data_IF_450814221327
#
_entry.id   IF_450814221327
#
_cell.length_a   1.000
_cell.length_b   1.000
_cell.length_c   1.000
_cell.angle_alpha   90.00
_cell.angle_beta   90.00
_cell.angle_gamma   90.00
#
_symmetry.space_group_name_H-M   'P 1'
#
loop_
_entity.id
_entity.type
_entity.pdbx_description
1 polymer ?
#
# COMPACT_ATOMS: atom_id res chain seq x y z
N UNK A 1 5.91 -2.00 11.66
CA UNK A 1 5.61 -1.29 11.06
C UNK A 1 5.77 0.04 11.42
N UNK A 2 5.95 0.34 12.57
CA UNK A 2 6.14 1.85 13.12
C UNK A 2 7.66 2.21 12.89
N UNK A 3 8.86 1.30 12.88
CA UNK A 3 10.06 1.46 12.65
C UNK A 3 10.48 1.48 10.60
N UNK A 4 9.82 0.75 10.08
CA UNK A 4 9.98 1.14 9.25
C UNK A 4 9.44 2.64 8.44
N UNK A 5 8.06 2.81 9.19
CA UNK A 5 7.50 3.98 8.59
C UNK A 5 8.59 5.29 8.80
N UNK A 6 9.12 5.32 9.87
CA UNK A 6 10.04 6.45 10.38
C UNK A 6 11.46 6.38 10.14
N UNK A 7 11.85 5.70 9.26
CA UNK A 7 13.30 4.88 8.46
C UNK A 7 13.10 5.21 7.30
N UNK A 8 11.85 5.18 6.79
CA UNK A 8 11.68 5.49 5.31
C UNK A 8 11.01 7.46 4.95
N UNK A 9 10.05 7.49 5.97
CA UNK A 9 9.54 9.14 5.75
C UNK A 9 10.08 10.12 6.68
N UNK A 10 11.02 10.85 6.02
CA UNK A 10 11.94 11.45 7.15
C UNK A 10 10.67 12.59 7.75
N UNK A 11 11.07 13.03 8.96
CA UNK A 11 10.19 13.71 9.68
C UNK A 11 8.75 13.40 9.92
N UNK A 12 8.80 11.94 10.10
CA UNK A 12 7.29 11.72 10.22
C UNK A 12 7.06 11.42 12.16
N UNK A 13 7.73 11.41 12.51
CA UNK A 13 7.56 11.33 14.59
C UNK A 13 7.19 12.48 14.90
N UNK A 14 7.15 13.68 14.31
CA UNK A 14 7.22 15.21 14.55
C UNK A 14 5.83 15.79 14.07
N UNK A 15 5.28 15.06 13.01
CA UNK A 15 4.02 15.28 12.06
C UNK A 15 2.54 14.80 12.55
N UNK A 16 3.19 13.41 12.45
CA UNK A 16 1.82 12.39 12.73
C UNK A 16 1.09 12.70 14.08
N UNK A 17 -0.07 12.32 14.15
CA UNK A 17 -1.07 12.68 15.01
C UNK A 17 -2.40 12.01 15.39
N UNK A 18 -2.11 11.12 16.79
CA UNK A 18 -3.15 10.28 16.84
C UNK A 18 -4.60 10.83 17.16
N UNK A 19 -5.47 9.98 17.01
CA UNK A 19 -7.14 10.21 17.11
C UNK A 19 -7.15 10.05 18.53
N UNK A 20 -8.21 10.71 19.18
CA UNK A 20 -8.73 10.89 20.60
C UNK A 20 -9.30 9.16 21.25
N UNK A 21 -9.32 8.62 21.68
CA UNK A 21 -9.96 7.35 22.30
C UNK A 21 -11.57 7.27 22.14
N UNK A 22 -12.00 8.22 22.38
CA UNK A 22 -13.09 9.06 22.40
C UNK A 22 -14.10 8.41 20.20
N UNK A 23 -12.84 9.20 19.71
CA UNK A 23 -12.96 9.11 17.97
C UNK A 23 -13.21 7.34 17.32
N UNK A 24 -12.05 6.47 18.33
CA UNK A 24 -12.01 5.24 17.99
C UNK A 24 -12.89 4.59 18.28
N UNK A 25 -13.45 4.97 19.63
CA UNK A 25 -14.59 4.49 20.31
C UNK A 25 -15.77 4.31 19.50
N UNK A 26 -15.96 5.65 18.90
CA UNK A 26 -16.85 6.01 18.14
C UNK A 26 -17.34 5.07 16.96
N UNK A 27 -15.76 4.88 16.00
CA UNK A 27 -15.85 4.25 14.48
C UNK A 27 -15.95 2.98 14.85
N UNK A 28 -15.24 2.27 16.23
CA UNK A 28 -15.74 0.78 16.78
C UNK A 28 -17.20 0.34 16.90
N UNK A 29 -17.70 1.59 17.89
CA UNK A 29 -19.37 1.25 17.59
C UNK A 29 -20.26 0.80 16.06
N UNK A 30 -19.66 2.44 15.45
CA UNK A 30 -19.60 2.61 13.92
C UNK A 30 -19.85 0.62 13.44
N UNK A 31 -18.73 0.30 13.29
CA UNK A 31 -18.42 -1.25 12.84
C UNK A 31 -19.23 -2.33 13.41
N UNK A 32 -19.37 -2.26 14.70
CA UNK A 32 -20.39 -3.29 15.64
C UNK A 32 -19.25 -4.47 15.87
N UNK A 33 -18.05 -4.37 16.09
CA UNK A 33 -17.25 -5.29 16.55
C UNK A 33 -15.85 -4.11 16.51
N UNK A 34 -15.26 -4.82 17.32
CA UNK A 34 -13.47 -4.63 17.47
C UNK A 34 -13.22 -4.19 16.41
N UNK A 35 -12.35 -3.39 16.41
CA UNK A 35 -11.63 -2.62 15.18
C UNK A 35 -10.20 -3.56 14.82
N UNK A 36 -9.58 -4.11 13.49
CA UNK A 36 -8.52 -4.84 13.16
C UNK A 36 -7.16 -4.12 13.87
N UNK A 37 -6.15 -5.20 14.72
CA UNK A 37 -5.40 -4.56 15.69
C UNK A 37 -4.23 -3.23 14.90
N UNK A 38 -4.49 -3.31 13.79
CA UNK A 38 -3.81 -2.52 12.83
C UNK A 38 -4.32 -1.46 12.69
N UNK A 39 -5.45 -1.17 12.14
CA UNK A 39 -5.96 -0.23 12.25
C UNK A 39 -6.27 0.62 13.71
N UNK A 40 -6.74 0.52 14.38
CA UNK A 40 -6.84 0.63 15.65
C UNK A 40 -5.06 1.26 16.02
N UNK A 41 -4.03 0.50 16.31
CA UNK A 41 -2.46 1.37 16.14
C UNK A 41 -2.52 2.31 15.14
N UNK A 42 -2.99 2.20 13.68
CA UNK A 42 -3.14 3.63 12.76
C UNK A 42 -4.13 4.73 13.31
N UNK A 43 -5.04 4.19 13.83
CA UNK A 43 -6.17 5.42 14.45
C UNK A 43 -4.84 6.18 15.81
N UNK A 44 -4.83 5.33 16.74
CA UNK A 44 -3.90 6.06 17.71
C UNK A 44 -2.25 6.66 17.47
N UNK A 45 -1.52 6.04 16.12
CA UNK A 45 -0.62 6.99 15.73
C UNK A 45 -0.78 8.13 15.06
N UNK A 46 -2.14 7.99 14.07
CA UNK A 46 -1.73 9.23 12.40
C UNK A 46 -3.27 9.06 12.17
N UNK A 47 -4.71 8.88 13.26
CA UNK A 47 -5.63 9.11 12.97
C UNK A 47 -6.55 10.41 13.21
N UNK A 48 -4.98 11.89 13.61
CA UNK A 48 -5.97 13.17 13.33
C UNK A 48 -4.86 13.26 12.01
N UNK A 49 -4.07 12.91 11.98
CA UNK A 49 -2.25 13.43 10.70
C UNK A 49 -1.46 12.33 10.28
N UNK A 50 -1.45 12.01 9.51
CA UNK A 50 -0.10 11.30 8.60
C UNK A 50 0.92 12.33 8.45
N UNK A 51 0.81 13.54 8.69
CA UNK A 51 2.17 14.21 8.45
C UNK A 51 2.82 14.08 6.87
N UNK A 52 4.17 14.26 6.53
CA UNK A 52 4.47 13.68 5.47
C UNK A 52 3.52 12.10 4.13
N UNK A 53 3.00 11.66 5.55
CA UNK A 53 2.47 10.42 4.32
C UNK A 53 0.93 10.78 3.91
N UNK A 54 0.59 11.78 4.25
CA UNK A 54 -0.60 12.25 3.63
C UNK A 54 -1.03 12.05 2.32
N UNK A 55 -2.13 11.84 1.77
CA UNK A 55 -2.29 12.06 0.11
C UNK A 55 -2.87 13.08 -0.48
N UNK A 56 -2.86 13.45 -1.57
CA UNK A 56 -3.17 14.83 -2.08
C UNK A 56 -5.24 14.72 -1.69
N UNK A 57 -5.81 13.68 -2.20
CA UNK A 57 -7.11 13.81 -2.35
C UNK A 57 -7.59 12.55 -1.66
N UNK A 58 -7.03 11.90 -0.08
CA UNK A 58 -7.20 10.69 0.15
C UNK A 58 -7.46 11.38 1.77
N UNK A 59 -8.34 11.00 2.48
CA UNK A 59 -8.50 11.75 3.56
C UNK A 59 -8.69 10.10 4.84
N UNK A 60 -7.23 10.44 5.31
CA UNK A 60 -7.43 8.52 6.43
C UNK A 60 -7.74 9.27 7.94
N UNK A 61 -7.97 10.49 8.18
CA UNK A 61 -8.37 10.85 9.29
C UNK A 61 -9.87 10.08 9.91
N UNK A 62 -9.74 10.26 11.15
CA UNK A 62 -10.56 9.48 12.13
C UNK A 62 -11.99 10.57 11.78
N UNK A 63 -11.90 12.12 12.06
CA UNK A 63 -12.61 13.00 12.02
C UNK A 63 -13.60 12.77 10.64
N UNK A 64 -12.87 12.78 9.55
CA UNK A 64 -13.45 12.69 8.13
C UNK A 64 -14.14 11.33 8.35
N UNK A 65 -13.55 10.20 9.05
CA UNK A 65 -14.58 8.92 8.58
C UNK A 65 -15.81 8.99 9.39
N UNK A 66 -15.33 9.91 10.81
CA UNK A 66 -16.98 10.40 11.40
C UNK A 66 -17.81 11.18 10.93
N UNK A 67 -17.28 12.21 10.49
CA UNK A 67 -17.99 13.26 9.31
C UNK A 67 -18.77 12.40 8.57
N UNK A 68 -18.19 11.21 7.60
CA UNK A 68 -19.20 10.83 6.39
C UNK A 68 -20.08 10.14 7.14
N UNK A 69 -20.29 9.79 8.11
CA UNK A 69 -21.16 8.43 8.40
C UNK A 69 -22.08 9.47 9.50
N UNK A 70 -22.07 10.48 9.90
CA UNK A 70 -22.81 12.00 10.32
C UNK A 70 -23.88 12.55 9.92
N UNK A 71 -23.07 12.74 8.41
CA UNK A 71 -23.58 13.41 7.30
C UNK A 71 -24.26 12.20 6.47
N UNK A 72 -24.49 11.29 6.64
CA UNK A 72 -24.98 9.94 5.97
C UNK A 72 -24.41 9.93 4.33
N UNK A 73 -23.15 10.51 4.29
CA UNK A 73 -22.30 9.92 3.14
C UNK A 73 -22.29 8.83 2.68
N UNK A 74 -21.96 8.10 3.91
CA UNK A 74 -21.97 6.52 3.80
C UNK A 74 -22.54 6.07 4.69
N UNK A 75 -23.91 4.92 3.89
CA UNK A 75 -24.64 3.99 4.95
C UNK A 75 -23.43 3.26 6.40
N UNK A 76 -23.88 3.03 7.14
CA UNK A 76 -23.33 1.53 7.90
C UNK A 76 -23.77 0.45 7.29
N UNK A 77 -22.74 -0.52 7.73
CA UNK A 77 -22.37 -1.95 7.13
C UNK A 77 -21.77 -2.33 7.72
N UNK A 78 -22.66 -3.95 8.18
CA UNK A 78 -22.04 -4.86 9.08
C UNK A 78 -20.55 -5.25 8.92
N UNK A 79 -20.72 -5.49 7.25
CA UNK A 79 -19.37 -5.85 6.83
C UNK A 79 -18.10 -4.92 6.29
N UNK A 80 -18.44 -3.94 6.00
CA UNK A 80 -17.70 -2.53 5.34
C UNK A 80 -17.60 -1.51 6.01
N UNK A 81 -16.17 -1.22 6.46
CA UNK A 81 -15.68 -0.09 7.59
C UNK A 81 -15.63 1.32 6.54
N UNK A 82 -15.72 1.89 6.16
CA UNK A 82 -15.10 3.57 5.51
C UNK A 82 -13.59 3.65 6.28
N UNK A 83 -12.80 3.47 5.95
CA UNK A 83 -11.06 4.05 6.50
C UNK A 83 -10.82 5.14 5.55
N UNK A 84 -10.90 5.38 4.72
CA UNK A 84 -10.42 6.60 3.84
C UNK A 84 -11.38 6.99 2.92
N UNK A 85 -11.87 8.54 2.74
CA UNK A 85 -12.54 9.46 1.95
C UNK A 85 -11.89 9.80 0.81
N UNK A 86 -12.17 9.75 -0.37
CA UNK A 86 -11.50 10.50 -1.64
C UNK A 86 -12.27 11.70 -1.80
N UNK A 87 -11.59 12.72 -2.02
CA UNK A 87 -12.28 13.99 -2.37
C UNK A 87 -12.81 14.18 -3.92
N UNK A 88 -12.09 13.47 -4.64
CA UNK A 88 -12.30 13.58 -6.23
C UNK A 88 -13.74 13.89 -6.74
N UNK A 89 -14.00 14.51 -7.25
CA UNK A 89 -14.97 14.95 -7.46
C UNK A 89 -15.70 14.44 -8.53
N UNK A 90 -15.35 13.66 -9.53
CA UNK A 90 -14.94 13.42 -10.68
C UNK A 90 -15.86 12.01 -11.00
N UNK A 91 -15.13 10.77 -10.30
CA UNK A 91 -15.47 9.63 -9.77
C UNK A 91 -14.71 9.18 -8.39
N UNK A 92 -14.89 9.47 -7.36
CA UNK A 92 -14.63 8.99 -5.99
C UNK A 92 -14.88 7.31 -5.75
N UNK A 93 -13.59 7.15 -5.20
CA UNK A 93 -12.99 5.83 -5.02
C UNK A 93 -12.61 5.40 -3.90
N UNK A 94 -13.28 5.46 -2.71
CA UNK A 94 -13.20 5.61 -1.14
C UNK A 94 -12.83 4.02 -0.66
N UNK A 95 -11.60 4.03 0.52
CA UNK A 95 -11.25 2.85 0.54
C UNK A 95 -12.18 2.72 1.90
N UNK A 96 -12.60 1.29 2.10
CA UNK A 96 -13.31 0.19 3.09
C UNK A 96 -12.22 -0.52 3.57
N UNK A 97 -12.64 -1.23 4.85
CA UNK A 97 -12.12 -2.69 5.18
C UNK A 97 -13.71 -3.57 4.79
N UNK A 98 -13.10 -4.61 4.85
CA UNK A 98 -13.57 -5.68 4.14
C UNK A 98 -13.48 -6.68 5.59
N UNK A 99 -14.38 -5.94 6.70
CA UNK A 99 -14.69 -6.80 7.83
C UNK A 99 -14.90 -8.32 7.99
N UNK A 100 -15.40 -9.33 7.28
CA UNK A 100 -15.68 -10.36 7.19
C UNK A 100 -14.23 -11.14 6.67
N UNK A 101 -13.41 -10.47 6.06
CA UNK A 101 -12.18 -11.11 5.20
C UNK A 101 -11.37 -10.87 6.46
N UNK A 102 -10.63 -11.20 7.33
CA UNK A 102 -9.50 -10.59 8.05
C UNK A 102 -7.98 -11.24 7.77
N UNK A 103 -7.26 -10.64 7.25
CA UNK A 103 -5.72 -10.83 6.88
C UNK A 103 -4.68 -10.37 7.84
N UNK A 104 -4.24 -11.34 8.56
CA UNK A 104 -2.77 -11.42 8.96
C UNK A 104 -2.82 -9.98 9.73
N UNK A 105 -3.63 -9.73 10.88
CA UNK A 105 -4.12 -9.28 11.92
C UNK A 105 -4.55 -8.04 11.74
N UNK A 106 -5.02 -7.85 10.14
CA UNK A 106 -5.67 -6.25 9.81
C UNK A 106 -6.80 -6.84 9.12
N UNK A 107 -7.33 -6.19 8.19
CA UNK A 107 -8.62 -6.66 7.41
C UNK A 107 -8.53 -6.47 5.93
N UNK A 108 -9.15 -6.95 4.85
CA UNK A 108 -9.09 -6.84 3.69
C UNK A 108 -9.37 -5.42 3.11
N UNK A 109 -8.58 -4.58 2.51
CA UNK A 109 -8.85 -3.68 2.37
C UNK A 109 -9.19 -3.31 0.78
N UNK A 110 -10.19 -2.59 0.04
CA UNK A 110 -11.22 -2.62 -1.03
C UNK A 110 -11.29 -1.00 -1.00
N UNK A 111 -11.49 -0.40 -2.24
CA UNK A 111 -12.01 0.35 -2.81
C UNK A 111 -13.50 0.47 -3.48
N UNK A 112 -14.58 1.39 -3.50
CA UNK A 112 -15.76 1.27 -4.20
C UNK A 112 -16.35 2.76 -3.89
N UNK A 113 -17.37 2.93 -4.95
CA UNK A 113 -18.04 4.15 -4.28
C UNK A 113 -18.94 3.80 -3.14
N UNK A 114 -19.36 4.95 -2.45
CA UNK A 114 -20.14 4.96 -1.15
C UNK A 114 -21.22 4.11 -1.17
N UNK A 115 -22.05 4.39 -2.48
CA UNK A 115 -23.45 3.55 -2.42
C UNK A 115 -23.59 2.37 -2.83
N UNK A 116 -22.30 1.76 -2.97
CA UNK A 116 -21.99 0.55 -3.64
C UNK A 116 -21.12 0.20 -5.15
N UNK A 117 -21.70 -0.74 -5.31
CA UNK A 117 -21.60 -1.05 -7.02
C UNK A 117 -19.83 -1.95 -7.07
N UNK A 118 -19.13 -1.81 -7.63
CA UNK A 118 -17.64 -2.71 -8.55
C UNK A 118 -16.82 -2.13 -7.34
N UNK A 119 -15.63 -3.23 -6.86
CA UNK A 119 -14.71 -3.46 -5.53
C UNK A 119 -13.77 -3.62 -6.57
N UNK A 120 -12.65 -2.85 -6.35
CA UNK A 120 -11.34 -2.68 -6.58
C UNK A 120 -10.16 -3.04 -5.45
N UNK A 121 -9.48 -4.12 -5.72
CA UNK A 121 -8.68 -4.51 -4.18
C UNK A 121 -7.81 -4.30 -4.48
N UNK A 122 -6.95 -3.05 -3.91
CA UNK A 122 -5.61 -2.75 -5.44
C UNK A 122 -4.50 -3.00 -4.01
N UNK A 123 -4.85 -3.91 -2.83
CA UNK A 123 -3.81 -4.31 -1.60
C UNK A 123 -4.36 -5.31 -0.60
N UNK A 124 -4.05 -6.28 0.04
CA UNK A 124 -4.83 -7.16 0.78
C UNK A 124 -4.99 -6.94 2.07
N UNK A 125 -4.19 -5.69 2.73
CA UNK A 125 -4.10 -5.05 3.83
C UNK A 125 -4.22 -3.66 3.97
N UNK A 126 -4.42 -3.07 4.87
CA UNK A 126 -4.24 -1.58 5.07
C UNK A 126 -2.56 -1.45 5.18
N UNK A 127 -1.98 -2.12 5.81
CA UNK A 127 -0.54 -2.37 6.03
C UNK A 127 0.46 -1.86 4.87
N UNK A 128 0.04 -2.99 3.92
CA UNK A 128 0.63 -2.86 2.70
C UNK A 128 0.34 -1.24 1.91
N UNK A 129 -1.05 -0.77 1.85
CA UNK A 129 -0.96 -0.07 1.68
C UNK A 129 -0.40 1.34 1.41
N UNK A 130 -0.25 1.63 2.95
CA UNK A 130 0.51 2.32 3.87
C UNK A 130 2.34 2.12 3.28
N UNK A 131 2.74 0.99 3.44
CA UNK A 131 3.62 0.65 3.26
C UNK A 131 5.01 0.66 2.00
N UNK A 132 3.52 0.58 1.02
CA UNK A 132 3.80 0.85 -0.41
C UNK A 132 3.80 1.79 -0.66
N UNK A 133 3.23 2.94 -0.05
CA UNK A 133 2.73 4.29 -0.11
C UNK A 133 3.79 4.98 -0.03
N UNK A 134 4.49 4.74 0.99
CA UNK A 134 5.75 5.66 1.63
C UNK A 134 6.64 5.17 0.96
N UNK A 135 7.17 3.86 0.60
CA UNK A 135 8.57 3.80 -0.09
C UNK A 135 8.56 3.75 -1.59
N UNK A 136 7.02 3.98 -2.21
CA UNK A 136 7.24 4.40 -3.17
C UNK A 136 7.31 6.30 -3.67
N UNK A 137 6.57 6.74 -2.77
CA UNK A 137 6.65 8.20 -2.56
C UNK A 137 7.69 8.63 -2.14
N UNK A 138 8.80 8.12 -0.86
CA UNK A 138 9.83 8.74 -0.42
C UNK A 138 10.71 7.95 -0.46
N UNK A 139 11.35 6.90 -1.48
CA UNK A 139 12.31 6.20 -1.68
C UNK A 139 12.35 6.21 -3.46
N UNK A 140 11.57 5.38 -3.99
CA UNK A 140 11.12 5.47 -5.48
C UNK A 140 10.80 6.42 -5.95
N UNK A 141 10.16 7.38 -5.93
CA UNK A 141 9.90 8.43 -6.50
C UNK A 141 11.14 9.48 -6.14
N UNK A 142 11.93 9.56 -5.53
CA UNK A 142 12.87 10.50 -4.64
C UNK A 142 14.25 10.03 -5.69
N UNK A 143 14.44 8.75 -6.21
CA UNK A 143 15.46 8.47 -6.92
C UNK A 143 15.79 8.90 -8.22
N UNK A 144 17.32 9.17 -8.74
CA UNK A 144 17.83 10.03 -9.90
C UNK A 144 16.88 9.31 -11.02
N UNK A 145 17.16 8.42 -11.12
CA UNK A 145 16.48 7.11 -11.72
C UNK A 145 15.17 6.15 -11.62
N UNK A 146 14.12 5.88 -12.57
CA UNK A 146 13.16 5.07 -12.00
C UNK A 146 12.64 4.88 -13.19
N UNK A 147 12.36 3.50 -12.85
CA UNK A 147 11.36 2.36 -14.18
C UNK A 147 10.27 1.91 -13.74
N UNK A 148 9.18 2.04 -14.37
CA UNK A 148 7.96 1.12 -14.14
C UNK A 148 7.42 0.27 -15.41
N UNK A 149 7.45 -0.68 -14.55
CA UNK A 149 7.60 -2.24 -15.33
C UNK A 149 6.43 -3.16 -14.72
N UNK A 150 6.36 -4.77 -16.08
CA UNK A 150 5.91 -5.94 -15.11
C UNK A 150 6.80 -6.90 -15.37
N UNK A 151 5.91 -8.07 -14.33
CA UNK A 151 6.50 -9.14 -14.40
C UNK A 151 5.92 -9.83 -14.60
N UNK A 152 5.84 -10.43 -15.61
CA UNK A 152 4.85 -11.77 -16.09
C UNK A 152 6.07 -13.39 -16.12
N UNK A 153 5.00 -13.91 -15.15
CA UNK A 153 5.30 -15.48 -15.12
C UNK A 153 4.55 -16.64 -15.54
N UNK A 154 5.10 -17.97 -15.71
CA UNK A 154 4.10 -18.91 -15.88
C UNK A 154 3.09 -19.04 -14.50
N UNK A 155 3.71 -19.23 -13.62
CA UNK A 155 3.23 -19.25 -12.23
C UNK A 155 2.48 -18.12 -11.47
N UNK A 156 1.63 -18.13 -10.65
CA UNK A 156 1.06 -17.21 -9.81
C UNK A 156 2.17 -16.31 -9.23
N UNK A 157 2.82 -17.13 -8.26
CA UNK A 157 3.97 -16.78 -6.85
C UNK A 157 4.93 -15.84 -7.80
N UNK A 158 4.89 -15.01 -8.29
CA UNK A 158 6.17 -14.37 -8.68
C UNK A 158 6.89 -14.09 -7.76
N UNK A 159 6.47 -13.64 -6.50
CA UNK A 159 7.64 -13.46 -5.33
C UNK A 159 8.11 -14.60 -5.19
N UNK A 160 8.42 -15.50 -5.34
CA UNK A 160 8.78 -16.92 -4.97
C UNK A 160 9.87 -16.94 -6.00
N UNK A 161 10.06 -16.02 -7.32
CA UNK A 161 11.09 -16.07 -8.20
C UNK A 161 12.08 -14.54 -7.92
N UNK A 162 11.48 -13.73 -7.50
CA UNK A 162 11.92 -12.52 -7.01
C UNK A 162 12.51 -12.58 -6.18
N UNK A 163 12.41 -12.95 -4.64
CA UNK A 163 12.77 -12.84 -2.86
C UNK A 163 14.18 -13.19 -3.31
N UNK A 164 14.65 -14.43 -4.23
CA UNK A 164 15.79 -14.93 -3.95
C UNK A 164 16.83 -14.04 -4.79
N UNK A 165 16.10 -13.80 -5.75
CA UNK A 165 17.46 -12.47 -6.60
C UNK A 165 17.39 -10.84 -5.94
N UNK A 166 16.34 -10.82 -5.31
CA UNK A 166 16.66 -9.52 -4.68
C UNK A 166 17.25 -9.06 -3.35
N UNK A 167 17.47 -10.68 -2.56
CA UNK A 167 17.96 -11.30 -1.34
C UNK A 167 19.73 -10.92 -2.11
N UNK A 168 20.19 -11.57 -3.19
CA UNK A 168 21.21 -11.73 -3.63
C UNK A 168 21.78 -10.54 -3.79
N UNK A 169 20.90 -9.90 -4.41
CA UNK A 169 21.00 -8.27 -4.63
C UNK A 169 21.79 -7.41 -3.02
N UNK A 170 21.30 -7.85 -2.18
CA UNK A 170 21.64 -7.28 -0.91
C UNK A 170 20.43 -6.74 -0.39
N UNK A 171 19.10 -6.58 -0.93
CA UNK A 171 17.54 -5.66 -0.62
C UNK A 171 16.97 -6.38 0.65
N UNK A 172 16.72 -5.65 1.30
CA UNK A 172 15.94 -6.05 2.69
C UNK A 172 14.37 -6.01 2.33
N UNK A 173 14.03 -7.17 2.95
CA UNK A 173 12.22 -6.43 3.43
C UNK A 173 11.59 -6.85 4.43
N UNK A 174 10.37 -6.13 4.73
CA UNK A 174 9.83 -5.97 5.86
C UNK A 174 8.84 -7.70 5.39
N UNK A 175 9.06 -8.35 7.19
CA UNK A 175 8.18 -9.27 7.18
C UNK A 175 6.29 -9.61 7.45
N UNK A 176 6.09 -8.07 7.35
CA UNK A 176 4.62 -7.76 7.56
C UNK A 176 3.92 -8.12 5.93
N UNK A 177 4.50 -7.88 5.10
CA UNK A 177 3.85 -8.11 3.69
C UNK A 177 3.30 -9.35 3.01
N UNK A 178 2.57 -9.38 2.08
CA UNK A 178 2.03 -10.84 1.79
C UNK A 178 2.64 -10.73 0.46
N UNK A 179 1.78 -12.09 -0.38
CA UNK A 179 2.30 -13.04 -1.44
C UNK A 179 1.86 -12.05 -2.89
N UNK A 180 1.28 -10.64 -2.37
CA UNK A 180 0.51 -9.60 -3.66
C UNK A 180 0.76 -8.41 -3.15
N UNK A 181 2.05 -8.28 -2.82
CA UNK A 181 3.13 -7.20 -2.00
C UNK A 181 4.28 -7.03 -1.78
N UNK A 182 5.16 -6.76 -2.67
CA UNK A 182 6.80 -7.18 -2.58
C UNK A 182 6.92 -5.70 -2.57
N UNK A 183 8.24 -5.33 -1.35
CA UNK A 183 9.08 -4.19 -0.75
C UNK A 183 9.97 -4.34 -0.72
N UNK A 184 10.85 -3.74 -1.67
CA UNK A 184 12.61 -3.90 -1.56
C UNK A 184 13.22 -2.95 -0.98
N UNK A 185 13.96 -3.04 -0.16
CA UNK A 185 14.98 -1.76 -0.22
C UNK A 185 16.72 -1.96 0.07
N UNK A 186 17.37 -1.41 -0.77
CA UNK A 186 18.88 -1.57 -0.42
C UNK A 186 19.17 0.05 -0.69
N UNK A 187 20.57 0.27 0.07
CA UNK A 187 21.19 1.49 -0.06
C UNK A 187 21.02 2.42 -1.01
N UNK A 188 20.92 2.05 -2.42
CA UNK A 188 21.18 2.39 -4.01
C UNK A 188 20.08 2.41 -4.85
N UNK A 189 19.12 1.72 -4.38
CA UNK A 189 17.90 1.18 -4.84
C UNK A 189 16.56 0.98 -4.07
N UNK A 190 14.98 0.92 -4.26
CA UNK A 190 13.87 0.73 -3.50
C UNK A 190 13.48 0.14 -5.06
N UNK A 191 12.46 -0.72 -4.53
CA UNK A 191 11.48 -1.53 -5.67
C UNK A 191 10.40 -1.67 -4.90
N UNK A 192 9.13 -1.40 -5.51
CA UNK A 192 7.37 -1.56 -4.81
C UNK A 192 7.31 -2.57 -5.86
N UNK A 193 6.52 -3.78 -5.73
CA UNK A 193 5.67 -4.60 -6.53
C UNK A 193 4.40 -4.65 -5.81
N UNK A 194 2.98 -4.58 -6.58
CA UNK A 194 2.00 -5.02 -6.76
C UNK A 194 1.35 -5.91 -7.58
N UNK A 195 -0.16 -6.97 -7.29
CA UNK A 195 -0.56 -7.56 -7.93
C UNK A 195 -1.90 -7.42 -7.21
N UNK A 196 -3.03 -7.27 -7.91
CA UNK A 196 -4.63 -7.62 -7.07
C UNK A 196 -4.81 -8.67 -6.92
N UNK A 197 -5.03 -8.67 -5.05
CA UNK A 197 -5.25 -9.82 -4.76
C UNK A 197 -6.73 -10.22 -5.59
N UNK A 198 -6.68 -11.33 -6.29
CA UNK A 198 -7.68 -12.00 -7.06
C UNK A 198 -8.03 -13.41 -6.44
N UNK A 199 -9.43 -14.06 -6.46
CA UNK A 199 -9.46 -15.67 -6.69
C UNK A 199 -9.11 -16.63 -7.18
N UNK A 200 -8.52 -16.26 -8.73
CA UNK A 200 -7.98 -16.63 -9.31
C UNK A 200 -6.77 -15.16 -9.59
N UNK A 201 -5.53 -15.87 -9.17
CA UNK A 201 -4.72 -14.71 -9.42
C UNK A 201 -3.93 -15.25 -10.54
N UNK A 202 -3.65 -13.98 -11.34
CA UNK A 202 -2.53 -13.84 -11.86
C UNK A 202 -1.28 -13.50 -11.94
N UNK A 203 -0.45 -14.68 -13.32
CA UNK A 203 0.76 -14.56 -13.20
C UNK A 203 1.52 -13.66 -13.66
N UNK A 204 0.95 -11.96 -13.05
CA UNK A 204 1.68 -10.60 -13.40
C UNK A 204 1.34 -9.69 -12.42
N UNK A 205 2.42 -9.07 -12.25
CA UNK A 205 2.66 -7.89 -11.22
C UNK A 205 3.38 -6.56 -11.41
N UNK A 206 2.72 -6.17 -11.45
CA UNK A 206 3.52 -4.40 -11.51
C UNK A 206 4.84 -4.21 -10.92
N UNK A 207 5.43 -3.45 -10.95
CA UNK A 207 6.60 -2.83 -9.83
C UNK A 207 6.81 -1.48 -10.66
N UNK A 208 7.33 -0.65 -9.27
CA UNK A 208 8.22 0.52 -10.10
C UNK A 208 9.65 0.44 -9.11
N UNK A 209 11.33 0.79 -10.03
CA UNK A 209 12.14 0.33 -9.31
C UNK A 209 12.79 2.05 -9.46
N UNK A 210 13.40 2.34 -8.13
CA UNK A 210 14.15 3.84 -8.37
C UNK A 210 15.43 3.00 -8.11
N UNK A 211 16.56 3.94 -8.38
CA UNK A 211 18.04 3.90 -8.29
C UNK A 211 18.95 5.39 -8.36
N UNK A 212 19.76 4.84 -7.95
CA UNK A 212 20.94 5.90 -8.05
C UNK A 212 21.07 6.87 -9.15
N UNK A 213 21.20 5.51 -10.33
CA UNK A 213 21.66 5.40 -11.61
C UNK A 213 21.12 4.33 -12.58
N UNK A 214 21.60 4.72 -13.74
CA UNK A 214 20.71 3.75 -14.85
C UNK A 214 21.38 2.85 -15.10
N UNK A 215 22.66 2.37 -14.72
CA UNK A 215 23.53 1.61 -14.42
C UNK A 215 22.99 0.38 -13.09
N UNK A 216 22.22 0.89 -12.41
CA UNK A 216 21.52 0.16 -11.27
C UNK A 216 21.04 -0.28 -11.16
N UNK A 217 19.46 0.55 -12.03
CA UNK A 217 18.17 0.17 -12.81
C UNK A 217 18.30 -1.78 -13.61
N UNK A 218 19.62 -1.30 -14.70
CA UNK A 218 20.07 -2.17 -15.61
C UNK A 218 20.35 -3.60 -15.04
N UNK A 219 21.54 -3.67 -14.01
CA UNK A 219 21.79 -4.59 -13.17
C UNK A 219 21.18 -5.33 -12.55
N UNK A 220 19.64 -4.75 -12.17
CA UNK A 220 18.66 -5.39 -11.34
C UNK A 220 17.76 -5.95 -12.46
N UNK A 221 17.30 -5.06 -13.10
CA UNK A 221 16.50 -5.98 -14.33
C UNK A 221 17.41 -7.41 -15.42
N UNK A 222 18.46 -6.96 -15.00
CA UNK A 222 19.67 -8.14 -15.94
C UNK A 222 19.48 -9.56 -15.03
N UNK A 223 19.76 -9.26 -13.09
CA UNK A 223 19.45 -10.43 -12.52
C UNK A 223 18.13 -11.13 -12.72
N UNK A 224 17.37 -9.99 -12.52
CA UNK A 224 15.69 -10.48 -12.82
C UNK A 224 15.48 -11.53 -14.22
N UNK A 225 16.15 -10.88 -14.86
CA UNK A 225 16.05 -11.97 -16.50
C UNK A 225 16.78 -12.82 -17.12
N UNK A 226 17.83 -12.66 -15.66
CA UNK A 226 18.49 -14.01 -16.02
C UNK A 226 18.75 -15.07 -15.08
N UNK A 227 18.56 -14.64 -13.73
CA UNK A 227 18.26 -15.78 -12.67
C UNK A 227 16.98 -15.94 -12.72
N UNK A 228 16.27 -15.62 -12.99
CA UNK A 228 14.93 -16.18 -12.84
C UNK A 228 13.90 -16.48 -14.20
N UNK A 229 12.74 -17.28 -14.76
CA UNK A 229 11.58 -17.43 -15.59
C UNK A 229 10.74 -16.08 -15.94
N UNK A 230 10.83 -15.20 -15.31
CA UNK A 230 10.39 -14.25 -15.10
C UNK A 230 10.79 -12.92 -16.37
N UNK A 231 9.64 -12.48 -16.93
CA UNK A 231 9.88 -12.08 -18.00
C UNK A 231 9.60 -10.24 -17.50
N UNK A 232 10.43 -9.39 -18.22
CA UNK A 232 10.07 -7.94 -17.54
C UNK A 232 9.60 -7.27 -19.10
N UNK A 233 8.25 -6.46 -18.82
CA UNK A 233 7.64 -5.69 -19.61
C UNK A 233 7.70 -4.30 -19.24
N UNK A 234 8.49 -3.38 -19.74
CA UNK A 234 8.77 -1.97 -19.88
C UNK A 234 7.60 -1.33 -19.81
N UNK A 235 6.81 -0.54 -19.15
CA UNK A 235 6.21 0.26 -19.38
C UNK A 235 6.87 1.30 -19.62
N UNK A 236 7.70 2.35 -18.66
CA UNK A 236 8.14 3.43 -18.43
C UNK A 236 9.65 3.94 -17.91
N UNK A 237 10.15 4.64 -18.51
CA UNK A 237 11.40 4.62 -17.97
C UNK A 237 11.95 6.36 -17.60
N UNK A 238 12.21 6.99 -16.54
CA UNK A 238 12.60 8.21 -16.10
C UNK A 238 13.99 8.17 -15.74
N UNK A 239 14.90 9.25 -16.18
CA UNK A 239 13.93 10.04 -17.19
C UNK A 239 14.51 9.39 -18.83
N UNK A 240 14.12 9.77 -19.55
CA UNK A 240 14.16 8.56 -20.78
C UNK A 240 15.68 8.24 -21.47
N UNK A 241 15.59 6.89 -21.50
CA UNK A 241 17.36 6.53 -22.04
C UNK A 241 17.72 7.20 -22.93
#
# INVERSE_FOLDING_TARGET
MEDFLLRIVPGLAEHWKGSRPEEIAQIERIAGRPLPPFYRWFLTRMGQSMGPLAYTTLDFSAQRVLTCYAEELVAPHPRFLLIGYDSDEMMPLHFFYDLDLPARADARVLRRHAEGGERHDPYETFRELLAYGALLSFRVGRMPQSCTALLVGDEPDILSYLDPVMDSLGFARPRFTGPCCGLYESRDAAMVCSKIPRDEPEAIMAFSLGGKDSGTLRKIMGSIATETSLKIKMIEWEPPL
#
